data_IF_524920086012
#
_entry.id   IF_524920086012
#
_cell.length_a   1.000
_cell.length_b   1.000
_cell.length_c   1.000
_cell.angle_alpha   90.00
_cell.angle_beta   90.00
_cell.angle_gamma   90.00
#
_symmetry.space_group_name_H-M   'P 1'
#
loop_
_entity.id
_entity.type
_entity.pdbx_description
1 polymer ?
#
# COMPACT_ATOMS: atom_id res chain seq x y z
N UNK A 1 -9.36 1.18 -21.96
CA UNK A 1 -8.77 2.30 -23.14
C UNK A 1 -7.75 2.98 -21.56
N UNK A 2 -6.30 3.17 -21.56
CA UNK A 2 -5.57 3.45 -21.34
C UNK A 2 -5.57 4.73 -21.21
N UNK A 3 -5.37 5.60 -19.92
CA UNK A 3 -5.70 7.33 -20.13
C UNK A 3 -4.86 7.66 -19.28
N UNK A 4 -3.84 8.54 -19.66
CA UNK A 4 -2.47 9.56 -18.36
C UNK A 4 -3.30 10.33 -18.21
N UNK A 5 -3.08 10.23 -16.72
CA UNK A 5 -3.99 11.10 -15.56
C UNK A 5 -3.35 12.22 -15.24
N UNK A 6 -1.90 12.14 -15.07
CA UNK A 6 -1.00 13.26 -14.60
C UNK A 6 0.47 13.34 -14.99
N UNK A 7 1.03 14.29 -15.15
CA UNK A 7 2.64 14.00 -15.14
C UNK A 7 3.46 14.73 -13.87
N UNK A 8 4.00 13.97 -13.47
CA UNK A 8 4.81 14.96 -11.62
C UNK A 8 6.24 14.82 -12.16
N UNK A 9 6.72 15.60 -11.95
CA UNK A 9 8.56 15.86 -11.62
C UNK A 9 9.39 15.07 -10.47
N UNK A 10 9.83 13.89 -10.68
CA UNK A 10 10.28 13.14 -9.86
C UNK A 10 11.46 13.72 -8.95
N UNK A 11 12.15 14.68 -9.27
CA UNK A 11 12.89 15.41 -8.69
C UNK A 11 13.13 16.02 -7.28
N UNK A 12 11.47 16.02 -7.26
CA UNK A 12 10.70 16.84 -5.82
C UNK A 12 10.90 15.91 -4.75
N UNK A 13 11.20 14.43 -4.45
CA UNK A 13 10.79 13.50 -3.83
C UNK A 13 12.28 13.25 -2.78
N UNK A 14 12.30 13.99 -1.98
CA UNK A 14 13.19 13.33 -0.68
C UNK A 14 12.82 12.79 0.58
N UNK A 15 13.27 11.34 1.14
CA UNK A 15 13.42 10.97 2.28
C UNK A 15 14.25 10.58 2.72
N UNK A 16 14.46 9.37 4.10
CA UNK A 16 15.80 10.19 4.87
C UNK A 16 16.01 8.38 5.49
N UNK A 17 17.42 8.25 5.76
CA UNK A 17 17.51 6.95 6.18
C UNK A 17 17.44 6.94 8.06
N UNK A 18 16.71 5.81 8.33
CA UNK A 18 16.21 6.03 9.57
C UNK A 18 17.17 5.08 10.43
N UNK A 19 17.51 5.26 12.01
CA UNK A 19 18.06 4.93 13.03
C UNK A 19 16.96 4.16 13.95
N UNK A 20 17.14 2.37 14.00
CA UNK A 20 15.80 1.26 14.24
C UNK A 20 16.44 0.78 15.46
N UNK A 21 15.73 0.71 16.74
CA UNK A 21 15.90 0.07 18.11
C UNK A 21 14.73 -0.51 17.90
N UNK A 22 15.03 -2.18 18.21
CA UNK A 22 13.74 -3.26 18.48
C UNK A 22 14.03 -3.57 19.70
N UNK A 23 12.86 -3.99 20.49
CA UNK A 23 12.92 -5.34 21.52
C UNK A 23 11.97 -6.14 21.59
N UNK A 24 11.25 -6.67 22.27
CA UNK A 24 10.06 -7.88 21.74
C UNK A 24 8.49 -6.98 21.76
N UNK A 25 8.83 -6.24 22.49
CA UNK A 25 7.65 -5.61 23.04
C UNK A 25 7.38 -3.92 22.34
N UNK A 26 8.94 -3.67 21.80
CA UNK A 26 8.28 -2.05 20.97
C UNK A 26 9.85 -1.85 19.84
N UNK A 27 9.05 -1.21 18.85
CA UNK A 27 10.01 -0.48 17.75
C UNK A 27 10.02 0.59 17.36
N UNK A 28 11.16 1.07 17.88
CA UNK A 28 11.12 2.90 17.96
C UNK A 28 12.03 3.10 16.52
N UNK A 29 11.81 4.35 15.72
CA UNK A 29 12.75 4.63 15.13
C UNK A 29 12.85 6.11 15.00
N UNK A 30 14.22 6.84 14.37
CA UNK A 30 14.22 8.30 14.09
C UNK A 30 14.78 8.68 12.81
N UNK A 31 14.70 9.58 12.23
CA UNK A 31 15.03 9.71 10.85
C UNK A 31 16.80 10.28 11.56
N UNK A 32 17.66 10.05 10.24
CA UNK A 32 19.16 10.09 10.43
C UNK A 32 20.12 10.82 9.33
N UNK A 33 20.91 11.66 9.22
CA UNK A 33 21.53 11.62 8.44
C UNK A 33 20.86 13.01 7.51
N UNK A 34 21.37 13.24 5.92
CA UNK A 34 20.79 14.15 5.61
C UNK A 34 19.83 13.42 4.25
N UNK A 35 18.73 14.31 3.58
CA UNK A 35 17.72 13.87 2.84
C UNK A 35 18.16 13.49 1.78
N UNK A 36 17.94 12.15 1.12
CA UNK A 36 18.07 11.52 -0.27
C UNK A 36 17.67 11.03 -1.22
N UNK A 37 17.84 11.81 -2.03
CA UNK A 37 17.19 11.55 -3.35
C UNK A 37 16.47 9.66 -3.13
N UNK A 38 15.52 9.53 -4.58
CA UNK A 38 15.52 8.35 -4.73
C UNK A 38 16.41 7.52 -5.07
N UNK A 39 17.75 7.65 -5.97
CA UNK A 39 18.39 7.09 -6.27
C UNK A 39 19.47 7.01 -5.32
N UNK A 40 20.07 7.80 -4.55
CA UNK A 40 20.29 7.40 -3.47
C UNK A 40 20.30 6.32 -1.99
N UNK A 41 18.55 6.70 -2.21
CA UNK A 41 18.01 5.59 -1.08
C UNK A 41 17.92 4.32 -1.98
N UNK A 42 17.86 4.03 -3.11
CA UNK A 42 18.41 2.40 -3.89
C UNK A 42 19.42 2.14 -4.00
N UNK A 43 20.40 3.14 -3.67
CA UNK A 43 21.58 2.66 -3.22
C UNK A 43 22.26 1.98 -1.75
N UNK A 44 21.34 2.46 -1.30
CA UNK A 44 21.30 1.81 0.38
C UNK A 44 20.30 0.74 0.90
N UNK A 45 19.48 0.67 0.00
CA UNK A 45 18.83 -0.72 -0.54
C UNK A 45 19.61 -2.10 -0.43
N UNK A 46 20.31 -2.04 0.45
CA UNK A 46 21.53 -3.84 0.14
C UNK A 46 20.77 -4.66 1.21
N UNK A 47 20.84 -5.86 1.01
CA UNK A 47 20.58 -6.84 2.00
C UNK A 47 21.18 -6.66 3.08
N UNK A 48 20.54 -6.85 4.40
CA UNK A 48 21.12 -6.64 5.64
C UNK A 48 21.13 -8.10 6.55
N UNK A 49 21.50 -8.34 7.60
CA UNK A 49 22.06 -9.54 8.43
C UNK A 49 21.41 -9.26 9.86
N UNK A 50 20.68 -9.92 10.62
CA UNK A 50 20.23 -9.57 11.79
C UNK A 50 20.19 -10.60 12.98
N UNK A 51 20.72 -10.60 13.42
CA UNK A 51 21.38 -11.93 15.03
C UNK A 51 20.16 -12.48 15.17
N UNK A 52 19.11 -11.31 15.95
CA UNK A 52 18.03 -11.56 16.59
C UNK A 52 16.72 -10.67 16.20
N UNK A 53 15.78 -11.12 15.48
CA UNK A 53 14.43 -10.75 14.49
C UNK A 53 13.80 -9.80 15.98
N UNK A 54 13.95 -10.25 16.87
CA UNK A 54 13.29 -9.17 18.19
C UNK A 54 13.90 -8.45 18.91
N UNK A 55 15.07 -8.11 19.06
CA UNK A 55 16.09 -7.48 19.30
C UNK A 55 17.15 -6.92 18.64
N UNK A 56 17.14 -5.65 18.42
CA UNK A 56 18.54 -5.17 17.65
C UNK A 56 18.39 -3.61 17.39
N UNK A 57 19.95 -3.24 17.05
CA UNK A 57 19.89 -1.60 16.78
C UNK A 57 20.41 -1.38 15.35
N UNK A 58 19.76 -0.57 14.28
CA UNK A 58 20.39 -0.80 13.05
C UNK A 58 20.10 0.50 11.99
N UNK A 59 20.66 0.90 11.52
CA UNK A 59 20.30 2.27 10.68
C UNK A 59 19.82 1.21 9.32
N UNK A 60 18.33 1.58 8.74
CA UNK A 60 17.69 0.88 7.43
C UNK A 60 17.82 2.50 6.54
N UNK A 61 17.86 2.09 5.41
CA UNK A 61 17.54 3.08 4.00
C UNK A 61 16.71 3.89 3.75
N UNK A 62 15.48 3.46 4.55
CA UNK A 62 14.28 4.09 4.45
C UNK A 62 12.93 3.77 5.06
N UNK A 63 11.97 4.53 5.50
CA UNK A 63 10.76 4.14 5.81
C UNK A 63 10.11 4.20 4.91
N UNK A 64 8.64 2.74 4.89
CA UNK A 64 7.66 3.00 4.12
C UNK A 64 6.31 2.17 4.93
N UNK A 65 5.43 2.91 3.90
CA UNK A 65 4.13 2.80 4.70
C UNK A 65 3.03 1.89 3.22
N UNK A 66 2.70 0.79 4.39
CA UNK A 66 1.53 0.45 2.76
C UNK A 66 0.39 0.25 3.67
N UNK A 67 -0.75 0.08 2.96
CA UNK A 67 -2.39 0.16 3.55
C UNK A 67 -3.11 -0.91 3.35
N UNK A 68 -3.37 -1.74 4.55
CA UNK A 68 -4.28 -3.01 3.56
C UNK A 68 -5.68 -2.08 3.91
N UNK A 69 -6.48 -2.42 2.77
CA UNK A 69 -7.82 -1.51 2.76
C UNK A 69 -9.12 -2.99 2.50
N UNK A 70 -10.01 -2.61 3.57
CA UNK A 70 -10.93 -3.84 3.71
C UNK A 70 -11.89 -3.35 2.92
N UNK A 71 -12.67 -3.61 1.92
CA UNK A 71 -13.84 -3.35 1.40
C UNK A 71 -14.83 -4.17 1.53
N UNK A 72 -16.11 -3.63 2.29
CA UNK A 72 -17.77 -4.52 2.34
C UNK A 72 -18.00 -4.05 0.71
N UNK A 73 -18.76 -5.05 0.07
CA UNK A 73 -19.60 -4.86 -0.99
C UNK A 73 -19.96 -6.00 -1.32
N UNK A 74 -21.81 -5.83 -1.87
CA UNK A 74 -22.80 -6.33 -1.51
C UNK A 74 -22.97 -7.65 -0.84
N UNK A 75 -22.84 -7.44 0.52
CA UNK A 75 -22.73 -8.51 1.43
C UNK A 75 -21.13 -9.52 1.26
N UNK A 76 -20.19 -8.91 0.97
CA UNK A 76 -19.04 -9.78 1.01
C UNK A 76 -17.79 -8.82 1.31
N UNK A 77 -16.82 -9.65 1.69
CA UNK A 77 -15.71 -9.00 2.74
C UNK A 77 -14.64 -8.76 1.27
N UNK A 78 -13.79 -8.00 0.92
CA UNK A 78 -12.66 -8.16 0.16
C UNK A 78 -11.62 -7.29 1.04
N UNK A 79 -10.08 -7.71 0.44
CA UNK A 79 -8.83 -6.98 0.75
C UNK A 79 -8.55 -6.45 -0.36
N UNK A 80 -8.02 -4.63 -0.95
CA UNK A 80 -7.39 -4.40 -1.81
C UNK A 80 -6.02 -4.63 -2.02
N UNK A 81 -5.74 -5.37 -3.54
CA UNK A 81 -4.54 -5.06 -3.71
C UNK A 81 -3.85 -4.70 -5.22
N UNK A 82 -2.77 -4.02 -5.80
CA UNK A 82 -2.61 -3.72 -6.40
C UNK A 82 -1.44 -4.63 -7.11
N UNK A 83 -1.58 -4.52 -8.76
CA UNK A 83 -0.27 -5.61 -9.36
C UNK A 83 1.29 -4.80 -9.60
N UNK A 84 1.90 -5.10 -9.30
CA UNK A 84 3.17 -4.14 -9.60
C UNK A 84 4.37 -5.46 -10.68
N UNK A 85 4.60 -4.52 -11.87
CA UNK A 85 5.89 -5.38 -12.49
C UNK A 85 7.12 -5.15 -11.30
N UNK A 86 7.96 -5.96 -10.92
CA UNK A 86 9.11 -5.77 -10.98
C UNK A 86 10.34 -6.21 -11.46
N UNK A 87 10.63 -5.20 -12.80
CA UNK A 87 11.63 -6.15 -13.81
C UNK A 87 13.14 -6.51 -12.96
N UNK A 88 13.67 -5.83 -12.11
CA UNK A 88 14.68 -5.75 -11.13
C UNK A 88 14.66 -7.27 -10.23
N UNK A 89 13.55 -7.96 -10.50
CA UNK A 89 13.53 -9.10 -9.64
C UNK A 89 12.89 -10.22 -10.59
N UNK A 90 12.15 -9.84 -11.69
CA UNK A 90 11.80 -10.45 -13.04
C UNK A 90 10.64 -11.06 -12.59
N UNK A 91 9.93 -10.43 -11.65
CA UNK A 91 8.48 -11.16 -11.40
C UNK A 91 7.37 -10.45 -11.25
N UNK A 92 6.17 -10.20 -10.95
CA UNK A 92 5.07 -9.88 -10.72
C UNK A 92 4.47 -10.29 -9.57
N UNK A 93 3.94 -9.17 -8.85
CA UNK A 93 3.32 -9.19 -7.35
C UNK A 93 1.93 -8.54 -7.05
N UNK A 94 1.36 -9.16 -6.45
CA UNK A 94 -0.10 -8.60 -5.94
C UNK A 94 0.57 -8.02 -4.14
N UNK A 95 0.27 -6.49 -4.35
CA UNK A 95 0.60 -5.50 -3.09
C UNK A 95 -0.41 -4.87 -2.53
N UNK A 96 -0.13 -4.43 -1.21
CA UNK A 96 -0.89 -3.27 -0.80
C UNK A 96 -0.63 -2.55 -1.66
N UNK A 97 -1.61 -1.14 -1.56
CA UNK A 97 -0.74 0.36 -1.47
C UNK A 97 0.08 0.99 -1.07
N UNK A 98 1.38 1.81 -1.39
CA UNK A 98 2.77 1.39 -0.97
C UNK A 98 3.41 2.57 -1.50
N UNK A 99 4.08 3.48 -0.49
CA UNK A 99 4.55 4.41 -0.80
C UNK A 99 5.98 4.67 -0.16
N UNK A 100 7.04 5.29 -0.27
CA UNK A 100 8.05 6.09 0.18
C UNK A 100 7.87 7.30 1.26
N UNK A 101 8.01 6.83 2.56
CA UNK A 101 7.73 8.33 3.28
C UNK A 101 8.44 9.43 3.11
N UNK A 102 8.11 10.79 2.98
CA UNK A 102 9.20 11.45 2.43
C UNK A 102 9.23 12.00 3.88
N UNK A 103 10.65 12.64 3.88
CA UNK A 103 11.70 13.36 5.20
C UNK A 103 11.13 14.11 6.09
N UNK A 104 9.98 15.24 5.39
CA UNK A 104 9.06 15.25 6.27
C UNK A 104 7.70 15.28 6.98
N UNK A 105 7.37 14.39 6.34
CA UNK A 105 6.56 13.11 6.71
C UNK A 105 7.11 12.34 7.75
N UNK A 106 7.75 11.59 8.09
CA UNK A 106 8.79 10.72 8.92
C UNK A 106 7.48 10.61 10.46
N UNK A 107 7.69 11.68 10.60
CA UNK A 107 7.23 11.91 12.22
C UNK A 107 5.35 11.27 11.78
N UNK A 108 5.05 11.62 10.99
CA UNK A 108 3.06 11.42 11.19
C UNK A 108 3.48 10.48 9.42
N UNK A 109 3.61 9.47 9.25
CA UNK A 109 3.98 8.39 8.02
C UNK A 109 2.37 8.05 7.82
N UNK A 110 1.37 8.41 8.55
CA UNK A 110 -0.46 8.37 8.29
C UNK A 110 -0.20 9.37 7.42
N UNK A 111 0.07 10.46 7.02
CA UNK A 111 -0.31 11.40 5.93
C UNK A 111 0.23 10.74 4.65
N UNK A 112 1.40 9.86 4.60
CA UNK A 112 1.94 9.36 3.35
C UNK A 112 0.92 8.91 2.57
N UNK A 113 0.39 7.68 3.54
CA UNK A 113 -0.92 6.49 3.79
C UNK A 113 -2.29 7.46 3.03
N UNK A 114 -2.59 8.88 3.84
CA UNK A 114 -3.87 9.56 3.13
C UNK A 114 -3.50 9.64 1.12
N UNK A 115 -2.26 10.16 0.99
CA UNK A 115 -1.36 10.29 0.02
C UNK A 115 -1.28 9.44 -1.26
N UNK A 116 -0.81 8.39 -0.61
CA UNK A 116 -1.07 6.98 -1.25
C UNK A 116 -2.56 6.45 -1.72
N UNK A 117 -3.50 6.31 -0.51
CA UNK A 117 -5.03 6.01 -1.12
C UNK A 117 -5.37 7.24 -2.28
N UNK A 118 -5.41 8.33 -2.20
CA UNK A 118 -5.61 9.56 -2.82
C UNK A 118 -5.00 9.54 -4.68
N UNK A 119 -3.67 8.46 -4.40
CA UNK A 119 -3.27 8.78 -6.32
C UNK A 119 -3.31 6.88 -6.80
N UNK A 120 -3.30 6.33 -5.56
CA UNK A 120 -3.33 5.20 -5.98
C UNK A 120 -4.36 4.18 -6.11
N UNK A 121 -5.74 4.54 -5.66
CA UNK A 121 -6.74 3.95 -5.50
C UNK A 121 -7.99 5.01 -6.36
N UNK A 122 -8.30 4.62 -7.33
CA UNK A 122 -9.70 5.80 -7.97
C UNK A 122 -11.12 4.68 -7.97
N UNK A 123 -11.93 5.43 -7.50
CA UNK A 123 -13.23 5.11 -7.84
C UNK A 123 -14.15 5.97 -8.67
N UNK A 124 -14.50 4.89 -9.91
CA UNK A 124 -15.37 5.67 -10.87
C UNK A 124 -16.74 5.16 -10.51
N UNK A 125 -17.31 6.23 -10.90
CA UNK A 125 -19.03 6.15 -10.61
C UNK A 125 -19.54 6.59 -12.20
N UNK A 126 -21.10 6.83 -12.35
CA UNK A 126 -21.33 7.32 -13.72
C UNK A 126 -21.29 9.28 -13.45
N UNK A 127 -21.11 9.64 -12.12
CA UNK A 127 -21.50 10.68 -11.73
C UNK A 127 -20.08 11.15 -11.62
N UNK A 128 -19.02 10.76 -12.19
CA UNK A 128 -17.62 11.22 -11.64
C UNK A 128 -16.72 10.28 -10.75
N UNK A 129 -15.51 10.71 -10.43
CA UNK A 129 -14.69 10.46 -9.19
C UNK A 129 -14.84 10.70 -7.96
N UNK A 130 -14.99 9.03 -7.23
CA UNK A 130 -15.45 9.29 -5.92
C UNK A 130 -14.08 10.47 -5.35
N UNK A 131 -14.24 11.40 -4.41
CA UNK A 131 -12.93 11.90 -3.31
C UNK A 131 -12.96 10.83 -2.09
N UNK A 132 -11.53 10.93 -1.59
CA UNK A 132 -11.84 10.02 -0.60
C UNK A 132 -11.75 11.29 0.90
N UNK A 133 -12.31 10.49 2.33
CA UNK A 133 -12.18 11.34 3.62
C UNK A 133 -12.14 10.10 4.54
N UNK A 134 -10.68 10.69 5.27
CA UNK A 134 -10.72 10.00 6.27
C UNK A 134 -10.80 10.90 7.93
N UNK A 135 -11.61 10.43 8.46
CA UNK A 135 -12.89 10.71 9.53
C UNK A 135 -13.49 12.28 9.00
N UNK A 136 -12.80 13.28 9.62
CA UNK A 136 -13.50 14.77 8.78
C UNK A 136 -12.67 15.39 8.27
N UNK A 137 -11.55 14.62 7.92
CA UNK A 137 -10.55 15.52 6.76
C UNK A 137 -10.49 14.63 5.26
N UNK A 138 -11.29 15.83 4.52
CA UNK A 138 -10.94 15.46 2.54
C UNK A 138 -9.09 15.10 2.04
N UNK A 139 -8.95 13.65 1.72
CA UNK A 139 -7.70 13.30 1.33
C UNK A 139 -7.31 14.20 -0.05
N UNK A 140 -5.94 14.36 -0.48
CA UNK A 140 -6.01 15.53 -1.86
C UNK A 140 -6.51 14.67 -2.78
N UNK A 141 -6.56 15.49 -3.64
CA UNK A 141 -7.22 15.21 -5.19
C UNK A 141 -6.49 15.49 -6.21
N UNK A 142 -5.25 14.91 -6.33
CA UNK A 142 -4.10 14.84 -7.42
C UNK A 142 -4.50 14.47 -9.14
N UNK A 143 -5.33 14.49 -8.67
CA UNK A 143 -6.16 14.58 -10.52
C UNK A 143 -7.07 15.35 -10.95
N UNK A 144 -7.55 16.08 -9.83
CA UNK A 144 -8.57 16.82 -10.04
C UNK A 144 -8.94 17.70 -11.01
N UNK A 145 -7.69 18.10 -11.95
CA UNK A 145 -8.03 18.94 -13.21
C UNK A 145 -8.42 17.99 -14.61
N UNK A 146 -7.56 16.27 -14.39
CA UNK A 146 -7.57 15.71 -15.32
C UNK A 146 -9.42 14.63 -15.43
N UNK A 147 -9.23 14.24 -13.90
CA UNK A 147 -10.35 13.37 -13.28
C UNK A 147 -11.80 14.28 -12.31
N UNK A 148 -12.83 14.57 -13.32
CA UNK A 148 -14.11 15.65 -12.57
C UNK A 148 -14.56 14.29 -11.47
N UNK A 149 -14.25 15.59 -10.45
CA UNK A 149 -15.06 14.80 -8.93
C UNK A 149 -16.56 14.67 -8.74
N UNK A 150 -17.30 13.62 -8.45
CA UNK A 150 -18.36 13.72 -8.06
C UNK A 150 -18.98 14.72 -6.78
N UNK A 151 -19.92 16.04 -6.94
CA UNK A 151 -19.50 16.96 -6.26
C UNK A 151 -20.62 16.72 -4.88
N UNK A 152 -21.15 15.15 -5.16
CA UNK A 152 -22.19 15.02 -4.03
C UNK A 152 -21.52 13.66 -3.08
N UNK A 153 -20.99 12.95 -3.71
CA UNK A 153 -20.55 11.75 -3.18
C UNK A 153 -19.09 11.33 -2.83
N UNK A 154 -18.73 11.14 -1.87
CA UNK A 154 -17.37 10.45 -1.60
C UNK A 154 -17.47 9.04 -0.34
N UNK A 155 -15.78 8.39 -0.98
CA UNK A 155 -15.69 7.42 0.06
C UNK A 155 -15.11 7.59 1.18
N UNK A 156 -15.52 6.93 2.21
CA UNK A 156 -14.79 7.03 3.93
C UNK A 156 -13.69 6.14 4.08
N UNK A 157 -12.96 6.79 4.95
CA UNK A 157 -11.49 5.56 5.49
C UNK A 157 -11.81 5.58 7.40
N UNK A 158 -12.06 4.33 7.45
CA UNK A 158 -12.09 4.57 8.69
C UNK A 158 -10.69 3.63 9.29
N UNK A 159 -9.99 3.85 10.76
CA UNK A 159 -8.94 2.68 10.97
C UNK A 159 -9.61 1.55 11.49
N UNK A 160 -9.11 0.27 11.31
CA UNK A 160 -9.38 -1.03 11.66
C UNK A 160 -8.57 -1.20 12.97
N UNK A 161 -8.71 -2.57 13.56
CA UNK A 161 -8.31 -2.46 15.08
C UNK A 161 -6.69 -2.38 15.02
N UNK A 162 -6.25 -1.81 15.66
CA UNK A 162 -4.82 -1.41 15.29
C UNK A 162 -4.05 -2.45 15.91
N UNK A 163 -2.24 -2.49 15.62
CA UNK A 163 -1.67 -3.64 15.94
C UNK A 163 -1.36 -3.18 17.74
N UNK A 164 -1.06 -4.21 18.43
CA UNK A 164 -0.76 -4.47 19.89
C UNK A 164 0.40 -4.32 20.00
N UNK A 165 1.65 -4.42 19.28
CA UNK A 165 3.43 -4.10 19.35
C UNK A 165 3.10 -2.66 19.20
N UNK A 166 3.62 -1.85 20.30
CA UNK A 166 3.87 -0.10 19.61
C UNK A 166 4.58 0.04 18.30
N UNK A 167 5.07 1.10 18.20
CA UNK A 167 5.54 1.81 17.54
C UNK A 167 5.64 2.93 17.42
N UNK A 168 7.30 3.30 17.70
CA UNK A 168 6.94 4.67 17.80
C UNK A 168 8.52 5.97 16.52
N UNK A 169 8.18 6.58 16.60
CA UNK A 169 9.04 7.69 16.05
C UNK A 169 9.47 8.50 17.20
N UNK A 170 10.81 8.19 17.73
CA UNK A 170 11.41 8.58 19.11
C UNK A 170 10.36 8.22 20.31
N UNK A 171 9.75 9.20 20.90
CA UNK A 171 9.10 8.89 22.16
C UNK A 171 7.82 9.41 21.46
N UNK A 172 7.54 9.49 20.29
CA UNK A 172 5.69 9.34 19.76
C UNK A 172 4.90 7.86 19.75
N UNK A 173 4.01 7.80 19.72
CA UNK A 173 3.27 6.86 19.28
C UNK A 173 2.68 7.23 17.69
N UNK A 174 2.77 6.24 17.07
CA UNK A 174 2.44 6.40 15.75
C UNK A 174 0.55 6.11 15.77
N UNK A 175 -0.02 7.12 15.64
CA UNK A 175 -1.05 6.45 15.08
C UNK A 175 -1.90 5.61 14.63
N UNK A 176 -3.33 5.09 14.95
CA UNK A 176 -3.56 4.20 14.12
C UNK A 176 -2.59 2.59 14.60
N UNK A 177 -1.78 2.78 14.95
CA UNK A 177 -1.15 1.39 15.86
C UNK A 177 -0.41 0.78 14.82
N UNK A 178 -0.13 0.91 13.41
CA UNK A 178 0.50 0.24 12.54
C UNK A 178 1.06 -1.28 13.10
N UNK A 179 0.62 -2.19 11.84
CA UNK A 179 1.65 -3.47 12.23
C UNK A 179 2.66 -2.87 11.35
N UNK A 180 4.44 -3.10 12.30
CA UNK A 180 6.04 -2.81 11.74
C UNK A 180 6.40 -4.31 11.58
N UNK A 181 7.21 -3.73 10.02
CA UNK A 181 8.30 -5.09 9.70
C UNK A 181 9.63 -4.71 9.30
N UNK A 182 10.57 -5.05 9.36
CA UNK A 182 12.06 -4.72 8.85
C UNK A 182 12.19 -5.79 7.57
N UNK A 183 12.13 -5.31 6.46
CA UNK A 183 12.74 -6.29 5.45
C UNK A 183 14.09 -6.50 5.23
N UNK A 184 14.74 -7.81 5.72
CA UNK A 184 16.12 -7.79 5.48
C UNK A 184 16.93 -7.14 3.89
N UNK A 185 15.78 -8.17 3.02
CA UNK A 185 16.56 -8.27 1.50
C UNK A 185 16.59 -6.48 1.07
N UNK A 186 15.77 -5.19 1.78
CA UNK A 186 16.08 -4.19 1.06
C UNK A 186 16.02 -3.15 2.28
N UNK A 187 16.76 -3.57 3.53
CA UNK A 187 17.00 -2.64 4.58
C UNK A 187 16.33 -1.36 4.73
N UNK A 188 15.06 -1.76 4.60
CA UNK A 188 13.95 -0.99 4.85
C UNK A 188 12.98 -1.26 5.71
N UNK A 189 12.37 -0.28 7.11
CA UNK A 189 11.18 -0.71 8.02
C UNK A 189 10.02 -0.08 7.08
N UNK A 190 9.04 -0.79 6.87
CA UNK A 190 7.95 -0.80 6.46
C UNK A 190 6.84 -0.70 7.53
N UNK A 191 5.64 -0.11 7.49
CA UNK A 191 4.15 0.18 8.16
C UNK A 191 3.26 0.05 7.36
N UNK A 192 2.35 -1.12 7.82
CA UNK A 192 1.12 -1.53 7.30
C UNK A 192 0.32 -1.09 8.08
N UNK A 193 -0.50 -0.14 7.70
CA UNK A 193 -1.96 0.44 8.48
C UNK A 193 -3.04 -0.40 7.53
N UNK A 194 -4.31 -0.68 8.74
CA UNK A 194 -5.09 -1.24 8.71
C UNK A 194 -6.39 -0.43 8.57
N UNK A 195 -7.11 -0.08 7.38
CA UNK A 195 -8.20 0.63 7.28
C UNK A 195 -9.73 0.03 6.45
N UNK A 196 -10.52 0.68 6.89
CA UNK A 196 -12.00 0.68 5.99
C UNK A 196 -12.23 1.32 4.94
N UNK A 197 -11.99 0.74 3.61
CA UNK A 197 -13.53 1.46 2.70
C UNK A 197 -15.02 0.94 3.09
N UNK A 198 -15.09 2.60 2.86
CA UNK A 198 -17.14 2.50 2.53
C UNK A 198 -17.26 3.26 1.93
N UNK A 199 -18.42 2.99 0.77
CA UNK A 199 -18.45 3.22 -0.50
C UNK A 199 -19.97 4.20 0.16
N UNK A 200 -20.17 5.03 -0.70
CA UNK A 200 -21.93 5.65 -0.31
C UNK A 200 -22.73 4.22 -0.33
N UNK A 201 -24.21 4.58 0.44
CA UNK A 201 -25.35 3.05 0.24
C UNK A 201 -26.27 3.30 -1.16
N UNK A 202 -26.03 4.83 -1.20
CA UNK A 202 -26.94 5.31 -2.71
C UNK A 202 -25.77 4.91 -4.16
N UNK A 203 -24.46 4.41 -4.18
CA UNK A 203 -23.53 4.50 -5.09
C UNK A 203 -23.90 3.58 -6.18
N UNK A 204 -23.97 4.11 -7.83
CA UNK A 204 -24.50 3.66 -8.81
C UNK A 204 -23.38 3.43 -9.56
N UNK A 205 -23.24 1.92 -10.04
CA UNK A 205 -22.06 1.15 -10.65
C UNK A 205 -20.67 1.74 -10.52
N UNK A 206 -19.85 1.14 -9.77
CA UNK A 206 -18.78 1.78 -9.23
C UNK A 206 -17.70 1.02 -10.40
N UNK A 207 -16.38 1.40 -10.21
CA UNK A 207 -15.49 1.23 -10.81
C UNK A 207 -14.16 1.14 -9.92
N UNK A 208 -13.74 0.16 -9.16
CA UNK A 208 -12.16 0.36 -8.46
C UNK A 208 -11.24 0.17 -9.50
N UNK A 209 -10.31 0.95 -9.47
CA UNK A 209 -9.13 1.33 -10.29
C UNK A 209 -8.05 1.54 -9.66
N UNK A 210 -6.77 1.19 -10.19
CA UNK A 210 -5.52 1.65 -9.66
C UNK A 210 -4.87 3.07 -10.93
N UNK A 211 -4.27 3.58 -10.17
CA UNK A 211 -3.43 4.87 -11.06
C UNK A 211 -1.65 4.47 -10.55
N UNK A 212 -1.49 3.70 -11.99
CA UNK A 212 -0.21 3.31 -11.84
C UNK A 212 0.93 4.46 -12.70
N UNK A 213 1.82 4.58 -11.95
CA UNK A 213 3.00 5.40 -11.90
C UNK A 213 3.94 5.00 -12.88
N UNK A 214 4.59 5.60 -14.21
CA UNK A 214 5.34 4.78 -14.47
C UNK A 214 6.69 6.23 -14.92
N UNK A 215 7.69 6.01 -15.12
CA UNK A 215 8.71 7.36 -15.42
C UNK A 215 9.24 6.32 -17.51
N UNK A 216 8.73 8.15 -17.39
CA UNK A 216 8.50 7.71 -19.21
C UNK A 216 10.09 7.92 -19.45
N UNK A 217 10.67 7.32 -19.91
CA UNK A 217 12.03 7.45 -20.88
C UNK A 217 12.62 8.59 -21.40
N UNK A 218 11.88 8.97 -22.18
CA UNK A 218 11.99 10.19 -22.98
C UNK A 218 11.91 11.23 -22.58
N UNK A 219 10.42 11.64 -21.89
CA UNK A 219 10.61 13.10 -21.05
C UNK A 219 10.66 12.86 -19.55
N UNK A 220 11.38 12.06 -18.86
CA UNK A 220 11.53 11.90 -17.43
C UNK A 220 10.84 12.23 -16.55
N UNK A 221 9.60 12.41 -16.91
CA UNK A 221 8.86 13.13 -16.29
C UNK A 221 7.65 11.30 -15.73
N UNK A 222 7.22 11.40 -14.63
CA UNK A 222 6.53 10.58 -14.38
C UNK A 222 5.32 10.15 -14.20
N UNK A 223 4.41 9.17 -15.27
CA UNK A 223 3.12 9.82 -15.78
C UNK A 223 2.60 8.79 -14.99
N UNK A 224 1.64 9.20 -14.45
CA UNK A 224 0.12 8.46 -14.07
C UNK A 224 -0.90 8.06 -14.99
N UNK A 225 -1.47 6.76 -14.90
CA UNK A 225 -2.00 6.15 -15.81
C UNK A 225 -3.15 5.50 -14.98
N UNK A 226 -3.80 5.27 -15.79
CA UNK A 226 -5.58 4.14 -15.51
C UNK A 226 -6.19 3.67 -17.11
N UNK A 227 -6.18 2.09 -16.27
CA UNK A 227 -6.90 1.04 -17.36
C UNK A 227 -7.87 0.82 -17.28
N UNK A 228 -8.91 1.05 -18.04
CA UNK A 228 -10.65 0.70 -17.52
C UNK A 228 -10.27 -1.17 -18.22
N UNK A 229 -9.73 -1.26 -18.83
CA UNK A 229 -9.79 -2.51 -19.41
C UNK A 229 -8.98 -3.45 -19.04
N UNK A 230 -8.02 -3.38 -18.62
CA UNK A 230 -6.76 -3.90 -17.67
C UNK A 230 -6.82 -3.76 -16.58
N UNK A 231 -7.40 -3.28 -15.12
CA UNK A 231 -7.34 -2.94 -14.10
C UNK A 231 -5.98 -3.40 -13.36
N UNK A 232 -5.15 -2.82 -12.85
CA UNK A 232 -4.39 -3.52 -11.62
C UNK A 232 -4.65 -3.47 -10.33
N UNK A 233 -6.11 -3.13 -9.94
CA UNK A 233 -6.68 -3.76 -8.66
C UNK A 233 -7.47 -4.82 -8.66
N UNK A 234 -7.54 -5.73 -7.39
CA UNK A 234 -7.82 -6.87 -7.51
C UNK A 234 -8.57 -6.50 -6.24
N UNK A 235 -9.46 -7.49 -6.05
CA UNK A 235 -10.38 -7.55 -4.64
C UNK A 235 -10.09 -8.54 -4.42
N UNK A 236 -9.44 -9.60 -3.27
CA UNK A 236 -9.38 -10.69 -2.44
C UNK A 236 -10.39 -11.07 -1.36
N UNK A 237 -11.31 -12.05 -1.69
CA UNK A 237 -12.43 -12.59 -1.47
C UNK A 237 -12.04 -12.97 0.09
N UNK A 238 -12.83 -12.09 1.23
CA UNK A 238 -13.10 -13.52 2.64
C UNK A 238 -14.17 -13.70 2.48
N UNK A 239 -14.68 -14.73 3.58
CA UNK A 239 -16.09 -15.21 4.08
C UNK A 239 -15.79 -15.61 5.24
N UNK A 240 -16.25 -14.91 6.02
CA UNK A 240 -16.69 -15.44 7.58
C UNK A 240 -15.11 -14.91 8.63
N UNK A 241 -14.70 -14.16 8.25
CA UNK A 241 -12.90 -13.87 8.03
C UNK A 241 -12.36 -14.37 7.69
N UNK A 242 -12.47 -15.33 6.85
CA UNK A 242 -11.52 -16.76 5.95
C UNK A 242 -11.73 -16.06 4.87
N UNK A 243 -9.63 -16.76 4.34
CA UNK A 243 -9.66 -16.60 2.69
C UNK A 243 -10.03 -17.19 2.07
N UNK A 244 -10.74 -16.71 0.84
CA UNK A 244 -11.59 -17.77 -0.25
C UNK A 244 -9.89 -18.23 -1.23
N UNK A 245 -9.61 -17.49 -1.09
CA UNK A 245 -8.83 -17.63 -2.19
C UNK A 245 -9.22 -17.06 -3.68
N UNK A 246 -10.15 -16.39 -3.97
CA UNK A 246 -10.85 -15.86 -4.75
C UNK A 246 -10.51 -14.54 -5.32
N UNK A 247 -10.35 -13.96 -6.39
CA UNK A 247 -9.71 -13.06 -7.09
C UNK A 247 -11.03 -11.92 -7.66
N UNK A 248 -11.16 -10.93 -7.84
CA UNK A 248 -12.04 -10.35 -8.72
C UNK A 248 -11.57 -8.16 -8.70
N UNK A 249 -11.86 -8.67 -10.20
CA UNK A 249 -11.81 -6.31 -10.31
C UNK A 249 -13.70 -6.49 -10.38
N UNK A 250 -13.49 -5.25 -9.51
CA UNK A 250 -15.12 -4.30 -9.63
C UNK A 250 -15.14 -3.44 -10.80
N UNK A 251 -15.74 -3.83 -11.83
CA UNK A 251 -16.10 -3.30 -12.80
C UNK A 251 -17.88 -3.05 -12.96
N UNK A 252 -18.08 -1.18 -12.96
CA UNK A 252 -19.49 -0.98 -13.28
C UNK A 252 -20.42 -1.62 -11.82
N UNK A 253 -20.19 -2.26 -11.06
CA UNK A 253 -20.83 -2.37 -9.97
C UNK A 253 -20.90 -4.41 -10.12
N UNK A 254 -19.83 -4.41 -10.74
CA UNK A 254 -20.04 -5.84 -11.40
C UNK A 254 -18.60 -6.97 -10.55
N UNK A 255 -18.71 -7.54 -9.59
CA UNK A 255 -17.69 -8.58 -9.50
C UNK A 255 -17.02 -9.39 -10.83
N UNK A 256 -16.30 -9.29 -11.28
CA UNK A 256 -15.54 -9.84 -12.45
C UNK A 256 -14.10 -10.92 -11.84
N UNK A 257 -14.31 -12.42 -11.59
CA UNK A 257 -13.59 -13.02 -11.21
C UNK A 257 -12.23 -12.83 -12.11
N UNK A 258 -11.11 -13.19 -11.74
CA UNK A 258 -9.42 -13.52 -12.10
C UNK A 258 -9.26 -14.63 -11.57
N UNK A 259 -8.20 -14.99 -12.63
CA UNK A 259 -7.59 -16.48 -12.29
C UNK A 259 -6.33 -15.56 -11.28
N UNK A 260 -6.13 -17.13 -10.50
CA UNK A 260 -5.42 -17.06 -9.07
C UNK A 260 -4.43 -17.93 -9.48
N UNK A 261 -3.79 -18.65 -10.38
CA UNK A 261 -2.86 -19.73 -10.30
C UNK A 261 -1.26 -19.09 -10.51
N UNK A 262 -0.37 -19.63 -9.80
CA UNK A 262 1.25 -18.71 -9.66
C UNK A 262 0.92 -17.13 -9.45
N UNK A 263 0.17 -17.25 -8.83
CA UNK A 263 0.25 -15.29 -8.46
C UNK A 263 0.97 -15.32 -6.93
N UNK A 264 2.07 -14.64 -7.31
CA UNK A 264 2.53 -14.16 -5.93
C UNK A 264 1.96 -12.71 -5.19
N UNK A 265 2.39 -12.21 -3.99
CA UNK A 265 1.93 -11.28 -2.97
C UNK A 265 3.08 -10.93 -2.88
N UNK A 266 3.43 -9.87 -2.31
CA UNK A 266 4.65 -9.01 -1.98
C UNK A 266 5.19 -9.50 -0.53
N UNK A 267 6.05 -9.17 -0.13
CA UNK A 267 6.63 -9.02 1.47
C UNK A 267 5.98 -8.84 2.41
N UNK A 268 5.18 -7.77 2.19
CA UNK A 268 3.91 -7.46 3.20
C UNK A 268 3.27 -8.72 3.58
N UNK A 269 3.26 -9.64 3.29
CA UNK A 269 2.11 -10.85 3.11
C UNK A 269 3.09 -11.80 3.70
N UNK A 270 4.39 -11.74 3.47
CA UNK A 270 4.95 -13.32 3.93
C UNK A 270 5.26 -13.06 5.35
N UNK A 271 5.56 -14.30 6.09
CA UNK A 271 6.05 -14.83 7.10
C UNK A 271 6.88 -13.87 7.83
N UNK A 272 6.41 -13.34 9.22
CA UNK A 272 7.05 -12.23 9.83
C UNK A 272 7.38 -12.63 11.06
N UNK A 273 9.18 -13.20 11.47
CA UNK A 273 9.69 -13.36 12.70
C UNK A 273 9.70 -12.61 13.38
N UNK A 274 9.53 -12.25 14.38
CA UNK A 274 9.81 -10.92 15.48
C UNK A 274 9.17 -9.95 14.76
N UNK A 275 10.48 -8.80 14.35
CA UNK A 275 10.32 -7.97 13.71
C UNK A 275 10.49 -7.81 12.64
N UNK A 276 10.80 -9.32 11.64
CA UNK A 276 11.45 -9.43 10.15
C UNK A 276 11.13 -9.93 9.17
N UNK A 277 10.94 -9.89 8.23
CA UNK A 277 10.88 -10.27 7.23
C UNK A 277 11.84 -10.61 6.06
N UNK A 278 11.78 -11.76 6.01
CA UNK A 278 12.99 -12.06 5.15
C UNK A 278 12.80 -12.89 3.40
N UNK A 279 12.11 -13.07 3.32
CA UNK A 279 11.00 -13.21 1.62
C UNK A 279 10.75 -12.11 0.79
N UNK A 280 11.18 -12.14 -0.45
CA UNK A 280 10.68 -10.78 -0.90
C UNK A 280 9.79 -10.99 -1.72
N UNK A 281 9.03 -12.30 -1.88
CA UNK A 281 7.16 -12.28 -1.97
C UNK A 281 6.60 -13.54 -1.43
N UNK A 282 6.19 -14.20 -1.63
CA UNK A 282 5.24 -15.73 -0.96
C UNK A 282 3.96 -15.92 -2.39
N UNK A 283 3.65 -16.96 -2.31
CA UNK A 283 2.78 -17.37 -3.01
C UNK A 283 1.26 -17.20 -2.58
N UNK A 284 0.26 -16.43 -3.45
CA UNK A 284 -0.78 -16.03 -2.97
C UNK A 284 -1.72 -17.09 -2.24
N UNK A 285 -1.64 -18.03 -2.39
CA UNK A 285 -2.22 -18.96 -1.08
C UNK A 285 -1.87 -19.15 0.61
N UNK A 286 -0.53 -18.80 0.21
CA UNK A 286 0.14 -18.89 1.72
C UNK A 286 0.24 -17.56 1.97
N UNK A 287 0.33 -16.54 1.94
CA UNK A 287 0.57 -15.77 2.15
C UNK A 287 -0.97 -14.52 2.54
N UNK A 288 -2.00 -15.40 2.03
CA UNK A 288 -3.60 -14.81 2.27
C UNK A 288 -3.76 -15.91 3.29
N UNK A 289 -3.37 -17.27 4.27
CA UNK A 289 -3.16 -18.09 4.91
C UNK A 289 -3.78 -19.13 4.73
N UNK A 290 -4.55 -19.30 3.52
CA UNK A 290 -5.15 -20.83 2.99
C UNK A 290 -4.53 -22.00 3.26
N UNK A 291 -5.19 -22.41 3.95
CA UNK A 291 -4.36 -24.20 4.59
C UNK A 291 -4.58 -25.56 3.00
N UNK A 292 -3.01 -26.12 2.67
CA UNK A 292 -3.46 -27.02 1.44
C UNK A 292 -4.39 -27.81 1.95
N UNK A 293 -6.06 -27.76 1.30
CA UNK A 293 -7.01 -28.25 1.60
C UNK A 293 -8.33 -27.82 0.60
N UNK A 294 -8.52 -26.50 0.19
CA UNK A 294 -9.71 -26.41 -0.57
C UNK A 294 -9.00 -25.65 -2.17
N UNK A 295 -8.87 -26.92 -2.76
CA UNK A 295 -8.54 -26.61 -4.06
C UNK A 295 -9.94 -27.51 -4.70
#
# INVERSE_FOLDING_TARGET
MTQIVARKNPVAFKTQAIAVTASAEVLRYEPTGSPLSFAQMQERRVPLQLSDPNHFNVVLANLGVSVDLNLHWQQRDFRLLVRQDRPDHGDQVLKLLSGYVPSHELRVPLLTVMTEIAEELLIETRSGWLQGRYQDTWLPTPYAESLPLDSERHFTLGARAGNTRPVLCRELNLLERPRAYVHLPTSSLQLVYQMQLALPDDIDAPSLLHADEYLDPDSRELIARVDHQQPDLFLAEYRNGEPTGELYHLQRGELVAQPTGGLLLSEAFAEQQGWVVTAANCPLQQGLGLTDGTA
#
